data_IF_246227158520
#
_entry.id   IF_246227158520
#
_cell.length_a   1.000
_cell.length_b   1.000
_cell.length_c   1.000
_cell.angle_alpha   90.00
_cell.angle_beta   90.00
_cell.angle_gamma   90.00
#
_symmetry.space_group_name_H-M   'P 1'
#
loop_
_entity.id
_entity.type
_entity.pdbx_description
1 polymer ?
#
# COMPACT_ATOMS: atom_id res chain seq x y z
N UNK A 1 -24.69 22.95 -42.98
CA UNK A 1 -23.86 22.83 -41.83
C UNK A 1 -23.06 21.97 -41.70
N UNK A 2 -21.13 22.68 -42.04
CA UNK A 2 -20.17 21.76 -41.91
C UNK A 2 -20.21 21.43 -40.43
N UNK A 3 -19.81 20.12 -40.16
CA UNK A 3 -19.82 19.67 -38.40
C UNK A 3 -17.97 19.05 -38.86
N UNK A 4 -17.10 19.95 -39.26
CA UNK A 4 -15.81 19.51 -39.60
C UNK A 4 -15.17 19.79 -37.48
N UNK A 5 -15.04 18.74 -36.98
CA UNK A 5 -14.62 18.37 -36.14
C UNK A 5 -13.02 18.76 -35.86
N UNK A 6 -12.09 19.30 -35.15
CA UNK A 6 -10.40 19.39 -35.54
C UNK A 6 -10.04 18.00 -35.17
N UNK A 7 -9.37 17.05 -36.16
CA UNK A 7 -8.52 15.89 -35.65
C UNK A 7 -7.71 16.30 -34.65
N UNK A 8 -7.92 15.76 -33.24
CA UNK A 8 -6.65 15.75 -32.05
C UNK A 8 -5.35 15.40 -32.57
N UNK A 9 -4.38 16.37 -32.78
CA UNK A 9 -3.25 16.69 -32.96
C UNK A 9 -2.11 15.61 -31.93
N UNK A 10 -1.73 14.67 -32.36
CA UNK A 10 -0.64 13.98 -31.64
C UNK A 10 0.33 14.41 -30.26
N UNK A 11 0.63 15.56 -30.47
CA UNK A 11 1.17 16.46 -29.97
C UNK A 11 0.57 16.73 -28.33
N UNK A 12 -1.31 16.56 -28.57
CA UNK A 12 -1.64 16.30 -27.03
C UNK A 12 -1.76 15.38 -26.29
N UNK A 13 -1.17 14.10 -27.05
CA UNK A 13 -1.58 12.78 -26.53
C UNK A 13 -0.14 12.71 -25.83
N UNK A 14 1.08 13.85 -26.56
CA UNK A 14 2.31 13.18 -26.05
C UNK A 14 2.85 14.02 -24.54
N UNK A 15 1.88 14.79 -23.99
CA UNK A 15 2.52 15.91 -22.81
C UNK A 15 2.28 15.42 -21.64
N UNK A 16 0.97 14.64 -21.77
CA UNK A 16 0.66 14.17 -20.33
C UNK A 16 1.78 13.27 -20.08
N UNK A 17 2.24 12.49 -20.95
CA UNK A 17 3.37 11.14 -20.38
C UNK A 17 4.65 11.72 -19.76
N UNK A 18 5.25 13.01 -20.47
CA UNK A 18 6.02 13.32 -20.01
C UNK A 18 6.00 13.81 -18.61
N UNK A 19 4.78 14.38 -18.33
CA UNK A 19 4.12 14.97 -16.67
C UNK A 19 4.44 13.87 -15.90
N UNK A 20 3.80 12.71 -16.06
CA UNK A 20 3.72 11.55 -15.27
C UNK A 20 4.98 10.71 -14.66
N UNK A 21 5.92 10.55 -15.68
CA UNK A 21 6.91 10.27 -15.56
C UNK A 21 8.33 10.83 -14.55
N UNK A 22 8.01 11.63 -14.10
CA UNK A 22 8.42 12.54 -12.93
C UNK A 22 7.98 11.81 -11.68
N UNK A 23 6.49 10.92 -11.48
CA UNK A 23 5.92 10.69 -11.20
C UNK A 23 6.13 8.97 -10.36
N UNK A 24 6.92 8.01 -11.70
CA UNK A 24 6.99 6.89 -12.00
C UNK A 24 8.34 6.44 -11.09
N UNK A 25 8.72 7.08 -10.44
CA UNK A 25 10.46 6.99 -9.60
C UNK A 25 10.08 6.49 -8.74
N UNK A 26 10.73 4.76 -8.35
CA UNK A 26 10.31 4.09 -7.07
C UNK A 26 10.75 4.61 -5.35
N UNK A 27 10.63 4.84 -4.98
CA UNK A 27 10.91 5.43 -3.69
C UNK A 27 11.62 4.71 -2.56
N UNK A 28 12.36 3.78 -2.62
CA UNK A 28 12.98 2.81 -2.06
C UNK A 28 12.99 2.87 -0.47
N UNK A 29 13.49 4.29 -0.03
CA UNK A 29 13.12 4.87 1.05
C UNK A 29 11.40 4.48 1.69
N UNK A 30 10.63 5.40 1.21
CA UNK A 30 8.93 5.49 1.48
C UNK A 30 8.79 3.66 1.66
N UNK A 31 9.15 2.75 0.53
CA UNK A 31 8.83 1.75 0.24
C UNK A 31 8.92 0.59 1.83
N UNK A 32 10.61 0.89 2.15
CA UNK A 32 11.43 -0.01 3.18
C UNK A 32 10.68 0.39 4.28
N UNK A 33 9.83 2.20 4.31
CA UNK A 33 9.36 2.32 6.04
C UNK A 33 8.37 1.83 5.77
N UNK A 34 7.43 1.64 5.01
CA UNK A 34 6.16 0.87 4.56
C UNK A 34 5.91 -0.49 5.26
N UNK A 35 7.26 -1.44 4.47
CA UNK A 35 8.05 -2.42 5.43
C UNK A 35 7.75 -2.51 7.05
N UNK A 36 8.39 -1.75 7.21
CA UNK A 36 9.16 -1.73 8.34
C UNK A 36 7.82 -1.21 9.83
N UNK A 37 6.93 -0.11 9.37
CA UNK A 37 6.09 -0.42 10.13
C UNK A 37 4.99 -1.04 9.99
N UNK A 38 4.27 -1.72 8.98
CA UNK A 38 3.49 -2.95 9.00
C UNK A 38 4.10 -3.82 9.46
N UNK A 39 4.97 -4.29 9.94
CA UNK A 39 5.85 -5.80 9.84
C UNK A 39 5.96 -5.53 11.74
N UNK A 40 6.34 -4.18 12.06
CA UNK A 40 6.57 -3.57 13.49
C UNK A 40 5.34 -3.51 13.93
N UNK A 41 4.04 -2.93 13.15
CA UNK A 41 2.57 -3.20 13.71
C UNK A 41 2.22 -4.77 14.27
N UNK A 42 2.71 -5.44 13.41
CA UNK A 42 2.20 -6.95 13.33
C UNK A 42 3.15 -7.70 14.79
N UNK A 43 4.22 -7.53 14.61
CA UNK A 43 5.08 -8.07 16.06
C UNK A 43 4.57 -7.38 17.40
N UNK A 44 4.32 -5.95 17.45
CA UNK A 44 4.06 -5.43 18.41
C UNK A 44 3.10 -5.94 19.25
N UNK A 45 1.64 -5.94 18.33
CA UNK A 45 0.44 -6.83 18.32
C UNK A 45 0.85 -7.88 18.87
N UNK A 46 1.47 -8.78 18.36
CA UNK A 46 1.66 -9.94 18.69
C UNK A 46 2.28 -10.33 20.05
N UNK A 47 3.19 -9.88 20.43
CA UNK A 47 3.99 -9.64 21.90
C UNK A 47 2.77 -9.28 22.94
N UNK A 48 1.77 -8.13 22.43
CA UNK A 48 0.85 -7.66 23.23
C UNK A 48 -0.07 -8.63 23.44
N UNK A 49 -0.12 -9.56 22.41
CA UNK A 49 -1.48 -10.90 22.48
C UNK A 49 -0.88 -12.17 23.12
N UNK A 50 0.63 -12.31 23.18
CA UNK A 50 0.95 -13.36 24.14
C UNK A 50 1.26 -12.92 25.59
N UNK A 51 1.46 -11.70 25.94
CA UNK A 51 1.56 -11.26 26.92
C UNK A 51 -0.21 -11.04 28.27
N UNK A 52 -1.27 -10.67 26.92
CA UNK A 52 -2.03 -10.78 27.11
C UNK A 52 -3.23 -12.27 27.75
N UNK A 53 -2.71 -13.25 27.06
CA UNK A 53 -3.13 -14.32 27.46
C UNK A 53 -3.07 -14.85 28.70
N UNK A 54 -2.02 -14.20 29.80
CA UNK A 54 -2.02 -14.36 31.29
C UNK A 54 -3.28 -13.17 31.88
N UNK A 55 -3.84 -12.38 31.17
CA UNK A 55 -5.12 -11.84 31.42
C UNK A 55 -6.32 -12.08 30.89
N UNK A 56 -6.51 -12.01 30.00
CA UNK A 56 -7.89 -12.49 29.53
C UNK A 56 -8.03 -12.81 27.88
N UNK A 57 -8.53 -14.02 27.52
CA UNK A 57 -8.85 -14.39 26.09
C UNK A 57 -9.82 -13.21 25.58
N UNK A 58 -11.02 -12.99 26.13
CA UNK A 58 -11.50 -11.69 25.18
C UNK A 58 -9.76 -10.54 24.92
N UNK A 59 -9.51 -10.23 25.68
CA UNK A 59 -8.68 -9.05 25.20
C UNK A 59 -7.54 -9.41 24.40
N UNK A 60 -6.92 -10.97 24.14
CA UNK A 60 -6.74 -11.23 23.07
C UNK A 60 -7.49 -11.10 21.81
N UNK A 61 -8.40 -11.70 21.78
CA UNK A 61 -9.32 -11.72 20.73
C UNK A 61 -9.51 -9.98 20.23
N UNK A 62 -9.85 -8.99 20.94
CA UNK A 62 -9.89 -7.69 20.76
C UNK A 62 -8.60 -6.87 19.94
N UNK A 63 -6.98 -7.74 20.27
CA UNK A 63 -6.30 -7.18 19.95
C UNK A 63 -6.20 -8.20 18.76
N UNK A 64 -7.21 -9.40 18.30
CA UNK A 64 -6.88 -9.61 16.92
C UNK A 64 -7.13 -8.82 16.03
N UNK A 65 -8.12 -7.71 16.15
CA UNK A 65 -8.93 -6.77 15.10
C UNK A 65 -7.45 -5.91 14.45
N UNK A 66 -6.56 -5.33 15.11
CA UNK A 66 -5.67 -4.89 14.73
C UNK A 66 -4.31 -5.38 14.21
N UNK A 67 -4.60 -6.67 14.70
CA UNK A 67 -3.13 -7.72 14.24
C UNK A 67 -3.72 -8.02 12.68
N UNK A 68 -4.83 -8.90 12.69
CA UNK A 68 -5.59 -8.83 11.19
C UNK A 68 -5.61 -7.81 10.50
N UNK A 69 -6.05 -6.44 10.70
CA UNK A 69 -5.69 -5.28 9.67
C UNK A 69 -3.82 -5.38 9.35
N UNK A 70 -3.23 -5.41 10.51
CA UNK A 70 -1.69 -5.03 9.47
C UNK A 70 -1.51 -6.61 8.87
N UNK A 71 -1.75 -7.76 8.91
CA UNK A 71 -1.74 -8.84 8.37
C UNK A 71 -2.49 -8.75 6.79
N UNK A 72 -3.57 -7.80 6.80
CA UNK A 72 -4.07 -7.58 5.63
C UNK A 72 -3.14 -6.96 4.54
N UNK A 73 -2.32 -5.77 5.52
CA UNK A 73 -1.51 -4.34 4.96
C UNK A 73 -0.21 -5.38 4.16
N UNK A 74 -0.48 -6.28 4.85
CA UNK A 74 1.52 -7.28 4.48
C UNK A 74 1.58 -7.98 3.52
N UNK A 75 -0.34 -8.44 3.40
CA UNK A 75 -0.37 -9.20 1.99
C UNK A 75 -0.54 -8.34 0.82
N UNK A 76 -0.92 -7.03 1.56
CA UNK A 76 -1.20 -6.28 0.34
C UNK A 76 0.18 -5.64 -0.87
N UNK A 77 1.14 -5.31 0.60
CA UNK A 77 2.27 -4.89 0.24
C UNK A 77 3.35 -5.97 -0.73
N UNK A 78 2.62 -7.41 -0.24
CA UNK A 78 3.65 -8.71 -1.00
C UNK A 78 2.67 -8.86 -2.62
N UNK A 79 1.86 -8.50 -2.52
CA UNK A 79 1.08 -8.86 -3.47
C UNK A 79 1.25 -7.58 -4.41
N UNK A 80 1.50 -6.28 -4.13
CA UNK A 80 1.29 -5.36 -5.45
C UNK A 80 3.11 -5.24 -5.73
N UNK A 81 4.10 -6.09 -4.71
CA UNK A 81 5.39 -6.50 -5.14
C UNK A 81 5.95 -7.37 -5.92
N UNK A 82 4.85 -8.19 -5.88
CA UNK A 82 4.82 -9.88 -6.54
C UNK A 82 4.74 -9.47 -8.07
N UNK A 83 3.73 -8.18 -7.80
CA UNK A 83 3.74 -8.06 -9.91
C UNK A 83 4.16 -6.48 -10.06
N UNK A 84 5.25 -6.38 -9.07
CA UNK A 84 6.42 -5.32 -9.36
C UNK A 84 5.87 -4.35 -9.34
N UNK A 85 4.63 -3.80 -8.86
CA UNK A 85 4.46 -2.40 -8.76
C UNK A 85 4.36 -1.31 -7.74
N UNK A 86 5.65 -1.91 -6.80
CA UNK A 86 5.92 -1.49 -5.90
C UNK A 86 7.29 -1.08 -5.27
#
# INVERSE_FOLDING_TARGET
>A
MDNTQPEPTTAAYDGWRAIVAKYQQPDVRKSTWQIVNSFGGLFLCWVLMYFSLNVSYLLTLLLSIPAAGFAVRIFIIQHDCGHGSF
#
